data_IF_517418079971
#
_entry.id   IF_517418079971
#
_cell.length_a   1.000
_cell.length_b   1.000
_cell.length_c   1.000
_cell.angle_alpha   90.00
_cell.angle_beta   90.00
_cell.angle_gamma   90.00
#
_symmetry.space_group_name_H-M   'P 1'
#
loop_
_entity.id
_entity.type
_entity.pdbx_description
1 polymer ?
#
# COMPACT_ATOMS: atom_id res chain seq x y z
N UNK A 1 -5.56 3.88 -9.54
CA UNK A 1 -4.32 3.49 -9.47
C UNK A 1 -4.46 4.05 -7.88
N UNK A 2 -3.25 2.64 -7.33
CA UNK A 2 -3.22 3.53 -6.24
C UNK A 2 -1.78 3.75 -5.79
N UNK A 3 -1.16 4.47 -5.25
CA UNK A 3 -0.10 5.25 -5.00
C UNK A 3 0.61 4.43 -3.64
N UNK A 4 2.31 3.75 -3.77
CA UNK A 4 2.64 3.28 -3.05
C UNK A 4 4.17 4.03 -2.38
N UNK A 5 4.11 4.28 -1.57
CA UNK A 5 5.31 4.85 -0.64
C UNK A 5 5.69 4.09 0.81
N UNK A 6 6.99 4.75 0.56
CA UNK A 6 7.96 4.12 2.10
C UNK A 6 7.80 5.06 3.24
N UNK A 7 9.11 5.52 2.63
CA UNK A 7 9.49 7.02 3.37
C UNK A 7 9.63 7.98 2.97
N UNK A 8 8.96 9.03 3.80
CA UNK A 8 8.83 10.67 2.84
C UNK A 8 9.41 11.57 4.73
N UNK A 9 11.03 11.94 3.69
CA UNK A 9 11.69 12.77 4.96
C UNK A 9 12.93 12.99 4.57
N UNK A 10 13.43 14.37 5.17
CA UNK A 10 14.27 15.23 4.69
C UNK A 10 15.40 14.81 4.38
N UNK A 11 16.40 15.15 3.27
CA UNK A 11 17.66 14.78 3.13
C UNK A 11 18.46 14.55 4.57
N UNK A 12 18.52 15.60 5.55
CA UNK A 12 19.42 15.64 6.39
C UNK A 12 18.88 14.89 7.78
N UNK A 13 17.70 14.03 7.59
CA UNK A 13 17.25 13.43 8.43
C UNK A 13 17.10 11.63 8.23
N UNK A 14 17.16 11.77 7.06
CA UNK A 14 17.62 10.45 6.72
C UNK A 14 18.47 9.27 7.38
N UNK A 15 18.66 7.96 8.02
CA UNK A 15 19.70 7.59 8.86
C UNK A 15 20.76 7.71 8.56
N UNK A 16 22.36 7.60 8.65
CA UNK A 16 23.06 7.79 8.44
C UNK A 16 23.78 6.11 8.36
N UNK A 17 23.07 5.05 8.56
CA UNK A 17 22.81 4.08 9.01
C UNK A 17 21.56 3.11 9.09
N UNK A 18 21.12 2.11 8.22
CA UNK A 18 20.04 1.31 7.63
C UNK A 18 20.62 0.30 7.23
N UNK A 19 19.46 -0.85 7.29
CA UNK A 19 19.60 -2.42 6.66
C UNK A 19 19.05 -2.06 5.54
N UNK A 20 19.00 -2.65 4.31
CA UNK A 20 18.51 -3.03 3.25
C UNK A 20 17.38 -3.16 3.47
N UNK A 21 16.67 -3.85 4.59
CA UNK A 21 15.66 -4.13 4.66
C UNK A 21 14.56 -3.05 4.58
N UNK A 22 15.24 -1.63 5.43
CA UNK A 22 14.45 -0.93 5.67
C UNK A 22 13.77 -0.13 4.71
N UNK A 23 14.58 -0.33 3.18
CA UNK A 23 13.84 0.25 2.14
C UNK A 23 14.10 2.06 1.67
N UNK A 24 14.91 2.50 3.02
CA UNK A 24 15.68 3.94 2.51
C UNK A 24 15.84 4.56 1.21
N UNK A 25 15.82 3.50 0.31
CA UNK A 25 16.59 3.44 -1.17
C UNK A 25 14.70 4.23 -2.03
N UNK A 26 13.51 4.21 -1.21
CA UNK A 26 12.62 4.93 -1.81
C UNK A 26 12.35 6.01 -1.48
N UNK A 27 13.56 6.72 -0.63
CA UNK A 27 12.74 7.78 0.77
C UNK A 27 12.91 9.48 -0.33
N UNK A 28 11.80 9.64 -0.05
CA UNK A 28 11.52 11.04 -0.89
C UNK A 28 11.44 11.96 -0.26
N UNK A 29 11.86 13.27 -0.21
CA UNK A 29 11.74 14.47 0.62
C UNK A 29 10.75 14.91 0.40
N UNK A 30 9.78 15.50 1.39
CA UNK A 30 8.42 16.09 1.33
C UNK A 30 8.36 16.81 0.31
N UNK A 31 9.07 17.88 -0.17
CA UNK A 31 8.54 18.98 -1.11
C UNK A 31 8.51 17.61 -2.16
N UNK A 32 9.47 17.02 -2.54
CA UNK A 32 9.08 16.19 -3.99
C UNK A 32 7.66 14.95 -3.78
N UNK A 33 7.69 14.42 -2.64
CA UNK A 33 6.33 14.13 -2.30
C UNK A 33 5.11 15.11 -2.56
N UNK A 34 5.22 16.32 -2.13
CA UNK A 34 4.08 17.28 -2.57
C UNK A 34 3.95 17.43 -4.26
N UNK A 35 5.01 17.40 -4.80
CA UNK A 35 5.03 18.13 -6.05
C UNK A 35 4.55 16.63 -7.02
N UNK A 36 4.85 15.37 -6.32
CA UNK A 36 4.23 14.16 -7.30
C UNK A 36 2.73 14.33 -6.49
N UNK A 37 1.74 14.42 -5.90
CA UNK A 37 0.48 14.08 -5.58
C UNK A 37 0.10 15.82 -6.56
N UNK A 38 0.69 16.41 -6.20
CA UNK A 38 0.23 17.63 -7.30
C UNK A 38 -0.22 17.57 -8.65
N UNK A 39 1.21 16.79 -9.20
CA UNK A 39 1.29 16.06 -10.50
C UNK A 39 0.07 15.28 -10.99
N UNK A 40 -0.17 14.52 -9.69
CA UNK A 40 -1.42 13.11 -10.05
C UNK A 40 -2.25 14.22 -10.09
N UNK A 41 -3.05 15.22 -9.17
CA UNK A 41 -4.12 15.79 -9.16
C UNK A 41 -4.32 16.79 -10.74
N UNK A 42 -3.21 17.27 -10.91
CA UNK A 42 -3.21 18.17 -12.45
C UNK A 42 -3.21 17.30 -13.25
N UNK A 43 -2.87 15.89 -13.72
CA UNK A 43 -3.74 14.90 -14.96
C UNK A 43 -4.85 15.10 -14.57
N UNK A 44 -5.73 15.08 -13.53
CA UNK A 44 -7.25 14.83 -13.72
C UNK A 44 -7.57 13.67 -12.61
N UNK A 45 -6.78 12.97 -12.01
CA UNK A 45 -6.90 11.93 -11.18
C UNK A 45 -7.47 12.71 -9.38
N UNK A 46 -8.87 12.37 -8.89
CA UNK A 46 -9.20 12.40 -7.67
C UNK A 46 -9.03 11.79 -6.85
N UNK A 47 -8.49 12.05 -5.53
CA UNK A 47 -7.62 11.78 -4.47
C UNK A 47 -8.69 10.88 -3.78
N UNK A 48 -9.19 10.12 -3.44
CA UNK A 48 -10.20 8.87 -2.56
C UNK A 48 -9.22 8.26 -1.80
N UNK A 49 -10.24 8.03 -0.25
CA UNK A 49 -9.74 6.81 0.75
C UNK A 49 -9.69 5.25 -0.14
N UNK A 50 -8.38 4.67 0.50
CA UNK A 50 -8.59 3.17 -0.13
C UNK A 50 -10.01 2.82 -0.39
N UNK A 51 -10.63 2.28 0.86
CA UNK A 51 -12.11 2.27 1.34
C UNK A 51 -12.81 2.67 0.31
N UNK A 52 -13.35 4.00 -0.35
CA UNK A 52 -13.93 4.29 -1.49
C UNK A 52 -13.40 3.82 -2.66
N UNK A 53 -12.30 3.58 -3.04
CA UNK A 53 -11.63 3.37 -3.67
C UNK A 53 -11.53 1.75 -4.31
N UNK A 54 -11.53 0.74 -3.35
CA UNK A 54 -12.11 -0.51 -3.49
C UNK A 54 -13.67 -0.86 -3.61
N UNK A 55 -14.49 0.17 -3.16
CA UNK A 55 -15.96 0.26 -2.91
C UNK A 55 -16.07 1.02 -4.40
N UNK A 56 -16.03 1.46 -5.27
CA UNK A 56 -15.35 2.02 -6.42
C UNK A 56 -14.76 1.14 -7.95
N UNK A 57 -14.46 0.08 -7.01
CA UNK A 57 -13.79 -0.92 -8.03
C UNK A 57 -15.14 -1.19 -9.18
N UNK A 58 -14.85 -1.09 -10.50
CA UNK A 58 -15.23 -1.25 -11.85
C UNK A 58 -15.60 -3.46 -11.27
N UNK A 59 -16.50 -3.75 -11.76
CA UNK A 59 -17.17 -4.77 -11.93
C UNK A 59 -17.59 -5.44 -13.76
N UNK A 60 -16.51 -5.54 -14.40
CA UNK A 60 -16.52 -4.47 -16.16
C UNK A 60 -16.14 -3.84 -16.76
N UNK A 61 -16.51 -3.60 -17.83
CA UNK A 61 -16.00 -2.70 -18.47
C UNK A 61 -16.69 -1.30 -18.59
N UNK A 62 -16.99 -0.66 -17.19
CA UNK A 62 -17.41 0.45 -17.33
C UNK A 62 -16.63 1.40 -17.16
N UNK A 63 -16.90 2.93 -17.60
CA UNK A 63 -15.73 3.78 -17.67
C UNK A 63 -14.78 4.15 -16.32
N UNK A 64 -13.47 3.98 -16.30
CA UNK A 64 -12.82 4.32 -15.18
C UNK A 64 -13.25 5.62 -14.77
N UNK A 65 -13.74 5.72 -13.55
CA UNK A 65 -13.11 6.92 -12.84
C UNK A 65 -11.82 7.22 -12.11
N UNK A 66 -10.96 7.82 -12.54
CA UNK A 66 -9.61 8.73 -12.12
C UNK A 66 -9.82 8.41 -10.88
N UNK A 67 -9.58 7.37 -10.20
CA UNK A 67 -9.37 7.83 -9.14
C UNK A 67 -8.24 7.37 -8.29
N UNK A 68 -7.80 7.98 -7.72
CA UNK A 68 -6.07 7.93 -6.86
C UNK A 68 -6.31 7.51 -5.29
N UNK A 69 -5.87 6.27 -4.50
CA UNK A 69 -5.36 5.90 -3.50
C UNK A 69 -3.99 6.04 -2.61
N UNK A 70 -3.57 6.52 -1.84
CA UNK A 70 -2.62 7.02 -1.48
C UNK A 70 -2.31 6.13 -0.09
N UNK A 71 -0.85 4.87 -0.61
CA UNK A 71 -0.79 4.03 0.64
C UNK A 71 0.81 3.72 0.78
N UNK A 72 0.90 3.93 2.13
CA UNK A 72 2.49 3.47 2.72
C UNK A 72 2.64 1.86 3.01
N UNK A 73 3.93 1.63 3.37
CA UNK A 73 3.71 0.32 3.75
C UNK A 73 5.01 0.76 5.11
N UNK A 74 5.10 -0.68 5.63
CA UNK A 74 5.92 -1.05 6.91
C UNK A 74 5.60 0.10 8.24
N UNK A 75 5.09 1.11 7.84
CA UNK A 75 4.77 1.91 9.55
C UNK A 75 5.72 2.66 9.96
N UNK A 76 6.40 3.82 8.74
CA UNK A 76 7.25 4.23 9.56
C UNK A 76 6.82 5.93 9.97
N UNK A 77 8.00 6.08 11.09
CA UNK A 77 7.36 7.09 11.79
C UNK A 77 7.27 8.12 11.13
N UNK A 78 8.64 8.37 10.18
CA UNK A 78 8.71 9.79 9.55
C UNK A 78 7.57 9.52 8.44
N UNK A 79 6.55 8.91 8.31
CA UNK A 79 5.11 9.08 7.79
C UNK A 79 4.11 10.00 8.49
N UNK A 80 4.47 10.05 9.85
CA UNK A 80 3.61 10.60 10.79
C UNK A 80 4.49 11.64 10.75
N UNK A 81 5.50 12.60 10.76
CA UNK A 81 6.01 13.22 10.86
C UNK A 81 5.87 14.10 9.83
N UNK A 82 6.61 13.39 8.59
CA UNK A 82 6.45 14.36 7.36
C UNK A 82 5.41 14.12 6.09
N UNK A 83 4.73 12.78 6.16
CA UNK A 83 3.95 12.57 5.21
C UNK A 83 2.70 12.80 5.58
N UNK A 84 2.10 12.89 6.79
CA UNK A 84 0.81 13.16 6.90
C UNK A 84 0.31 14.61 6.89
N UNK A 85 1.40 15.96 7.52
CA UNK A 85 1.19 16.70 7.92
C UNK A 85 0.79 17.21 5.94
N UNK A 86 1.56 16.83 5.08
CA UNK A 86 1.74 17.07 3.67
C UNK A 86 0.40 16.68 2.85
N UNK A 87 -0.62 15.56 3.61
CA UNK A 87 -1.43 14.99 3.22
C UNK A 87 -2.96 15.83 3.43
N UNK A 88 -2.94 16.38 4.93
CA UNK A 88 -4.00 16.96 5.93
C UNK A 88 -3.74 18.19 5.17
N UNK A 89 -2.80 19.07 4.43
CA UNK A 89 -3.05 20.16 3.96
C UNK A 89 -3.43 20.14 2.37
N UNK A 90 -3.14 19.23 2.01
CA UNK A 90 -3.91 18.83 0.53
C UNK A 90 -5.22 18.19 0.59
N UNK A 91 -5.35 17.78 1.73
CA UNK A 91 -6.88 16.89 1.80
C UNK A 91 -6.82 15.72 0.99
N UNK A 92 -5.89 15.01 1.18
CA UNK A 92 -5.81 13.29 0.51
C UNK A 92 -5.82 12.86 1.87
N UNK A 93 -6.71 11.79 1.26
CA UNK A 93 -6.93 10.32 2.37
C UNK A 93 -5.40 9.64 2.29
N UNK A 94 -4.89 9.13 3.21
CA UNK A 94 -4.39 7.67 2.41
C UNK A 94 -4.40 6.67 3.84
N UNK A 95 -3.65 5.39 3.58
CA UNK A 95 -3.71 4.73 4.53
C UNK A 95 -2.27 4.12 4.57
N UNK A 96 -2.39 3.81 5.79
CA UNK A 96 -0.99 3.03 6.13
C UNK A 96 -0.89 1.44 6.57
N UNK A 97 -0.17 0.76 6.24
CA UNK A 97 0.32 -0.80 6.42
C UNK A 97 1.31 -1.05 7.09
N UNK A 98 0.51 -1.47 8.10
CA UNK A 98 1.46 -1.60 9.32
C UNK A 98 2.39 -3.15 9.58
N UNK A 99 3.54 -3.50 10.20
CA UNK A 99 3.76 -4.47 10.45
C UNK A 99 3.66 -4.73 11.97
N UNK A 100 2.59 -5.08 12.47
CA UNK A 100 2.09 -5.60 13.31
C UNK A 100 2.81 -5.74 14.88
N UNK A 101 3.86 -6.62 14.87
CA UNK A 101 5.02 -7.31 15.68
C UNK A 101 6.47 -6.39 15.63
N UNK A 102 6.26 -5.33 14.87
CA UNK A 102 7.57 -4.34 14.65
C UNK A 102 7.02 -2.97 15.70
N UNK A 103 5.77 -2.67 16.43
CA UNK A 103 5.68 -1.65 17.09
C UNK A 103 6.38 -1.97 18.08
N UNK A 104 6.89 -3.34 18.93
CA UNK A 104 6.72 -4.04 20.35
C UNK A 104 8.30 -4.89 19.82
N UNK A 105 9.62 -3.52 20.50
CA UNK A 105 10.99 -3.97 20.64
C UNK A 105 11.87 -2.96 19.83
N UNK A 106 13.56 -3.63 19.78
CA UNK A 106 14.26 -2.74 19.52
C UNK A 106 14.42 -1.67 18.43
N UNK A 107 13.66 -2.60 17.21
CA UNK A 107 13.26 -1.30 15.73
C UNK A 107 12.62 -0.30 16.19
N UNK A 108 11.67 0.06 17.37
CA UNK A 108 10.86 1.07 17.73
C UNK A 108 10.38 1.96 17.36
N UNK A 109 11.61 2.76 17.79
CA UNK A 109 12.60 3.87 17.90
C UNK A 109 12.02 4.74 15.78
N UNK A 110 12.19 3.56 15.05
CA UNK A 110 11.73 4.12 13.57
C UNK A 110 10.49 4.34 12.96
N UNK A 111 9.91 3.22 14.38
CA UNK A 111 8.13 2.86 13.75
C UNK A 111 7.34 3.67 14.37
N UNK A 112 5.92 3.86 13.91
CA UNK A 112 4.99 4.67 14.77
C UNK A 112 4.64 3.94 15.98
N UNK A 113 4.21 4.75 17.21
CA UNK A 113 3.91 4.29 18.01
C UNK A 113 2.04 3.64 18.15
N UNK A 114 1.75 3.12 18.86
CA UNK A 114 0.20 2.61 18.84
C UNK A 114 -0.44 4.20 19.47
N UNK A 115 -0.17 5.24 20.19
CA UNK A 115 -0.44 6.36 20.45
C UNK A 115 -0.62 7.07 19.09
N UNK A 116 0.49 7.19 18.29
CA UNK A 116 0.45 7.88 16.72
C UNK A 116 -0.57 6.94 16.16
N UNK A 117 -0.23 5.74 15.47
CA UNK A 117 -1.70 5.51 15.09
C UNK A 117 -2.64 5.69 15.37
N UNK A 118 -3.59 5.57 16.73
CA UNK A 118 -4.57 5.85 17.00
C UNK A 118 -4.93 7.49 16.77
N UNK A 119 -4.13 8.71 16.66
CA UNK A 119 -4.06 9.58 16.54
C UNK A 119 -4.31 10.01 14.81
N UNK A 120 -3.89 9.27 14.25
CA UNK A 120 -4.04 8.86 12.16
C UNK A 120 -5.85 8.31 12.42
N UNK A 121 -5.85 7.71 13.16
CA UNK A 121 -7.27 7.19 12.85
C UNK A 121 -8.48 7.68 13.06
N UNK A 122 -8.07 8.57 14.21
CA UNK A 122 -9.39 9.96 14.34
C UNK A 122 -8.72 11.15 13.29
N UNK A 123 -7.76 11.45 12.53
CA UNK A 123 -7.95 12.57 11.38
C UNK A 123 -8.22 11.42 9.85
N UNK A 124 -8.63 10.78 10.11
CA UNK A 124 -9.33 10.08 9.05
C UNK A 124 -8.28 8.68 8.01
N UNK A 125 -6.90 9.18 8.82
CA UNK A 125 -6.18 7.97 7.97
C UNK A 125 -6.36 6.13 8.79
N UNK A 126 -6.45 5.26 7.10
CA UNK A 126 -6.88 4.02 7.33
C UNK A 126 -5.12 3.53 7.74
N UNK A 127 -5.28 2.10 8.85
CA UNK A 127 -4.91 1.44 9.38
C UNK A 127 -5.12 0.24 8.69
N UNK A 128 -3.88 -0.79 7.32
CA UNK A 128 -4.01 -1.56 6.96
C UNK A 128 -2.95 -2.40 7.84
N UNK A 129 -3.17 -3.69 7.47
CA UNK A 129 -2.29 -4.56 8.35
C UNK A 129 -0.93 -5.17 6.97
N UNK A 130 0.20 -5.43 7.20
CA UNK A 130 1.28 -5.74 6.69
C UNK A 130 1.65 -6.86 6.63
N UNK A 131 0.81 -7.63 7.22
CA UNK A 131 1.70 -8.91 7.93
C UNK A 131 1.89 -8.58 9.39
N UNK A 132 2.45 -10.04 9.85
CA UNK A 132 2.96 -9.42 11.70
C UNK A 132 4.09 -9.35 12.13
N UNK A 133 5.37 -9.90 11.35
CA UNK A 133 6.88 -9.71 11.10
C UNK A 133 6.92 -9.54 9.76
N UNK A 134 6.65 -8.91 8.79
CA UNK A 134 6.76 -8.92 7.47
C UNK A 134 8.22 -10.20 6.78
N UNK A 135 7.64 -11.32 7.00
CA UNK A 135 8.21 -12.42 6.42
C UNK A 135 7.88 -12.15 4.84
N UNK A 136 8.51 -13.63 4.22
CA UNK A 136 8.31 -13.77 2.53
C UNK A 136 7.19 -15.07 2.54
N UNK A 137 5.51 -14.38 2.93
CA UNK A 137 4.58 -15.07 3.18
C UNK A 137 4.28 -16.25 1.76
N UNK A 138 4.65 -16.05 1.11
CA UNK A 138 4.66 -17.48 -0.23
C UNK A 138 5.73 -18.48 0.05
N UNK A 139 6.31 -18.73 1.11
CA UNK A 139 7.55 -19.89 1.44
C UNK A 139 6.98 -20.10 3.12
N UNK A 140 5.60 -19.64 3.72
CA UNK A 140 5.06 -19.96 4.55
C UNK A 140 4.61 -21.70 4.89
N UNK A 141 4.51 -22.30 5.91
CA UNK A 141 3.54 -23.26 6.04
C UNK A 141 2.26 -22.80 6.40
N UNK A 142 1.25 -23.29 6.15
CA UNK A 142 -0.25 -23.25 6.62
C UNK A 142 -0.46 -21.78 8.29
N UNK A 143 -0.01 -22.84 8.97
CA UNK A 143 -0.30 -22.44 10.57
C UNK A 143 0.73 -20.93 10.96
N UNK A 144 1.96 -20.90 10.20
CA UNK A 144 2.70 -19.72 10.11
C UNK A 144 2.38 -18.60 9.39
N UNK A 145 1.26 -19.01 8.15
CA UNK A 145 0.97 -17.83 7.23
C UNK A 145 -0.45 -17.58 7.92
N UNK A 146 -1.16 -18.47 8.63
CA UNK A 146 -2.33 -18.20 9.39
C UNK A 146 -1.84 -16.84 10.77
N UNK A 147 -1.10 -17.45 11.34
CA UNK A 147 -0.24 -16.62 12.35
C UNK A 147 0.03 -14.86 11.98
N UNK A 148 1.05 -15.06 10.74
CA UNK A 148 1.17 -13.98 10.12
C UNK A 148 0.14 -12.81 9.67
N UNK A 149 -1.54 -13.39 8.68
CA UNK A 149 -2.31 -12.45 8.23
C UNK A 149 -3.46 -12.48 9.36
N UNK A 150 -4.06 -13.78 9.82
CA UNK A 150 -4.76 -13.10 10.71
C UNK A 150 -4.10 -12.67 12.37
N UNK A 151 -3.07 -13.07 12.81
CA UNK A 151 -2.57 -12.15 13.84
C UNK A 151 -2.18 -11.02 13.53
N UNK A 152 -1.85 -10.50 12.52
CA UNK A 152 -1.82 -9.18 11.71
C UNK A 152 -2.65 -8.22 12.69
N UNK A 153 -3.85 -8.93 11.68
CA UNK A 153 -5.29 -8.02 12.05
C UNK A 153 -5.85 -8.29 13.06
N UNK A 154 -5.52 -9.05 14.25
CA UNK A 154 -6.12 -8.83 15.11
C UNK A 154 -5.30 -7.92 16.65
N UNK A 155 -3.75 -8.28 16.24
CA UNK A 155 -2.96 -6.91 16.98
C UNK A 155 -3.31 -5.46 16.79
N UNK A 156 -3.53 -5.41 15.50
CA UNK A 156 -3.88 -4.01 14.84
C UNK A 156 -4.88 -3.62 14.97
N UNK A 157 -6.10 -4.26 15.84
CA UNK A 157 -7.69 -4.21 15.98
C UNK A 157 -7.18 -4.03 17.31
N UNK A 158 -6.57 -4.47 18.37
CA UNK A 158 -6.75 -4.49 19.73
C UNK A 158 -6.04 -3.40 19.92
N UNK A 159 -4.64 -2.61 19.33
CA UNK A 159 -3.97 -1.64 19.11
C UNK A 159 -4.51 -0.59 19.17
N UNK A 160 -5.11 -0.49 18.10
CA UNK A 160 -5.80 0.88 17.35
C UNK A 160 -7.15 1.04 17.53
N UNK A 161 -8.23 0.10 17.87
CA UNK A 161 -9.39 0.21 18.20
C UNK A 161 -10.47 0.18 16.81
N UNK A 162 -10.15 0.38 15.79
CA UNK A 162 -10.67 0.23 14.63
C UNK A 162 -10.36 -0.90 13.97
N UNK A 163 -11.73 -1.19 13.14
CA UNK A 163 -11.55 -2.65 12.13
C UNK A 163 -10.07 -2.18 11.18
N UNK A 164 -9.77 -3.85 10.90
CA UNK A 164 -8.57 -3.58 10.01
C UNK A 164 -8.79 -4.15 8.64
N UNK A 165 -9.15 -3.39 7.86
CA UNK A 165 -9.72 -4.42 6.34
C UNK A 165 -8.66 -4.01 5.45
N UNK A 166 -7.89 -3.61 5.16
CA UNK A 166 -6.79 -3.46 3.97
C UNK A 166 -5.79 -4.60 4.57
N UNK A 167 -5.04 -5.49 3.49
CA UNK A 167 -4.00 -5.92 4.12
C UNK A 167 -3.22 -5.49 2.97
N UNK A 168 -1.45 -5.98 2.57
CA UNK A 168 -0.56 -5.07 1.73
C UNK A 168 0.68 -6.38 1.67
N UNK A 169 0.70 -6.81 0.81
CA UNK A 169 1.87 -8.24 0.78
C UNK A 169 3.20 -8.03 0.88
N UNK A 170 3.82 -8.47 2.03
CA UNK A 170 5.09 -8.12 2.00
C UNK A 170 5.98 -8.37 0.97
N UNK A 171 6.93 -7.63 0.12
CA UNK A 171 7.62 -7.15 -1.10
C UNK A 171 6.46 -7.39 -2.35
N UNK A 172 5.60 -7.50 -2.16
CA UNK A 172 4.40 -7.68 -3.22
C UNK A 172 3.94 -8.69 -3.75
N UNK A 173 4.80 -10.16 -3.05
CA UNK A 173 4.15 -10.99 -3.44
C UNK A 173 3.05 -11.95 -2.82
N UNK A 174 2.24 -12.84 -3.66
CA UNK A 174 1.85 -13.67 -3.08
C UNK A 174 1.49 -14.92 -4.20
N UNK A 175 0.89 -15.87 -3.43
CA UNK A 175 0.38 -17.23 -4.16
C UNK A 175 -1.36 -17.23 -3.73
N UNK A 176 -2.02 -18.55 -4.74
CA UNK A 176 -3.20 -18.73 -4.18
C UNK A 176 -3.11 -18.76 -2.74
N UNK A 177 -2.51 -19.83 -2.04
CA UNK A 177 -2.81 -20.30 -0.61
C UNK A 177 -2.55 -18.74 0.09
N UNK A 178 -1.67 -17.78 -0.31
CA UNK A 178 -1.71 -16.59 0.50
C UNK A 178 -3.06 -15.95 0.45
N UNK A 179 -3.71 -15.97 -0.93
CA UNK A 179 -4.80 -14.79 -0.75
C UNK A 179 -6.16 -15.79 -0.45
N UNK A 180 -6.15 -17.06 -0.37
CA UNK A 180 -6.88 -17.60 0.78
C UNK A 180 -6.68 -17.32 1.81
N UNK A 181 -5.92 -17.43 2.21
CA UNK A 181 -5.31 -17.14 3.76
C UNK A 181 -5.94 -15.37 4.42
N UNK A 182 -5.73 -14.57 3.40
CA UNK A 182 -6.02 -12.70 3.66
C UNK A 182 -7.77 -12.95 3.17
N UNK A 183 -8.18 -13.51 2.46
CA UNK A 183 -9.81 -13.62 2.44
C UNK A 183 -10.37 -14.51 3.72
N UNK A 184 -9.59 -15.37 4.26
CA UNK A 184 -10.44 -16.54 4.89
C UNK A 184 -9.91 -15.70 6.46
N UNK A 185 -9.15 -14.09 6.75
CA UNK A 185 -9.02 -13.99 7.88
C UNK A 185 -9.76 -12.60 8.00
N UNK A 186 -10.40 -12.22 7.37
CA UNK A 186 -11.64 -11.49 6.65
C UNK A 186 -11.70 -10.02 6.02
N UNK A 187 -10.30 -9.65 5.60
CA UNK A 187 -9.90 -8.61 4.91
C UNK A 187 -10.93 -8.44 3.75
N UNK A 188 -11.13 -7.49 3.48
CA UNK A 188 -11.80 -6.73 2.05
C UNK A 188 -11.00 -7.06 0.58
N UNK A 189 -10.12 -6.33 1.02
CA UNK A 189 -9.07 -6.39 -0.26
C UNK A 189 -7.86 -5.84 0.03
N UNK A 190 -6.86 -6.64 -0.62
CA UNK A 190 -5.22 -6.36 -0.52
C UNK A 190 -4.71 -5.77 -1.42
N UNK A 191 -3.48 -5.52 -1.56
CA UNK A 191 -2.35 -4.35 -2.46
C UNK A 191 -1.26 -5.26 -2.83
N UNK A 192 -0.91 -5.17 -3.78
CA UNK A 192 0.13 -5.89 -4.28
C UNK A 192 0.82 -4.97 -5.18
N UNK A 193 2.48 -4.83 -5.16
CA UNK A 193 3.11 -4.44 -6.19
C UNK A 193 3.42 -5.10 -7.83
N UNK A 194 3.01 -6.58 -7.70
CA UNK A 194 3.40 -7.31 -8.71
C UNK A 194 1.93 -7.79 -9.33
N UNK A 195 1.82 -7.58 -10.69
CA UNK A 195 0.68 -7.96 -11.56
C UNK A 195 0.13 -6.81 -12.30
N UNK A 196 0.85 -6.02 -12.98
CA UNK A 196 0.41 -4.47 -13.80
C UNK A 196 -1.04 -5.04 -14.40
N UNK A 197 -2.02 -5.19 -13.43
CA UNK A 197 -3.54 -5.45 -13.84
C UNK A 197 -4.36 -4.40 -13.75
N UNK A 198 -5.45 -4.07 -14.25
CA UNK A 198 -6.01 -2.84 -13.98
C UNK A 198 -7.02 -3.51 -12.23
N UNK A 199 -7.29 -2.82 -11.91
CA UNK A 199 -8.17 -3.32 -10.81
C UNK A 199 -9.09 -2.77 -10.75
N UNK A 200 -9.57 -4.22 -10.38
CA UNK A 200 -11.34 -4.67 -10.40
C UNK A 200 -11.68 -5.19 -9.48
N UNK A 201 -13.30 -5.37 -9.58
CA UNK A 201 -13.87 -6.32 -8.00
C UNK A 201 -12.88 -7.63 -8.10
N UNK A 202 -12.73 -8.18 -9.31
CA UNK A 202 -12.28 -9.86 -9.80
C UNK A 202 -10.88 -9.60 -9.38
N UNK A 203 -9.82 -7.95 -8.99
CA UNK A 203 -8.55 -8.38 -8.93
C UNK A 203 -8.12 -7.78 -7.12
N UNK A 204 -9.76 -7.62 -6.46
CA UNK A 204 -9.52 -7.05 -5.21
C UNK A 204 -8.61 -7.35 -4.04
N UNK A 205 -7.94 -8.53 -4.34
CA UNK A 205 -7.50 -9.55 -3.41
C UNK A 205 -5.77 -9.00 -3.90
N UNK A 206 -5.08 -8.55 -4.80
CA UNK A 206 -4.23 -8.02 -5.66
C UNK A 206 -4.04 -6.70 -6.55
N UNK A 207 -4.23 -5.81 -5.89
CA UNK A 207 -4.48 -4.44 -5.95
C UNK A 207 -3.33 -3.91 -6.34
N UNK A 208 -2.88 -3.65 -7.64
CA UNK A 208 -1.97 -3.36 -7.79
C UNK A 208 -1.48 -1.72 -7.75
N UNK A 209 -0.35 -1.64 -7.12
CA UNK A 209 -0.33 -0.01 -6.98
C UNK A 209 1.43 0.30 -7.31
N UNK A 210 1.57 1.53 -7.90
CA UNK A 210 2.43 1.96 -8.82
C UNK A 210 3.35 3.27 -7.88
N UNK A 211 4.37 3.04 -7.66
CA UNK A 211 5.73 3.05 -7.86
C UNK A 211 6.14 4.50 -8.43
N UNK A 212 5.83 5.33 -7.94
CA UNK A 212 6.56 6.52 -8.35
C UNK A 212 7.97 6.55 -8.65
N UNK A 213 8.55 6.97 -9.50
CA UNK A 213 10.07 7.69 -9.24
C UNK A 213 10.32 8.62 -8.59
N UNK A 214 11.43 9.02 -8.17
CA UNK A 214 12.28 10.40 -6.91
C UNK A 214 11.86 11.03 -8.21
N UNK A 215 12.26 11.61 -9.69
CA UNK A 215 11.62 12.69 -10.69
C UNK A 215 10.51 11.80 -11.40
N UNK A 216 9.57 12.91 -10.44
CA UNK A 216 8.10 13.12 -10.76
C UNK A 216 7.86 13.54 -12.17
N UNK A 217 8.50 13.33 -13.36
CA UNK A 217 8.94 14.24 -14.29
C UNK A 217 9.36 13.27 -15.68
N UNK A 218 9.68 12.69 -15.20
CA UNK A 218 10.03 10.89 -16.40
C UNK A 218 9.21 10.41 -17.37
N UNK A 219 9.71 10.39 -18.46
CA UNK A 219 8.94 9.58 -19.68
C UNK A 219 8.00 8.00 -18.90
N UNK A 220 8.81 7.32 -17.94
CA UNK A 220 8.06 6.41 -17.47
C UNK A 220 7.09 7.18 -16.47
N UNK A 221 7.24 7.59 -15.57
CA UNK A 221 6.02 8.23 -14.94
C UNK A 221 4.95 8.63 -15.65
N UNK A 222 5.19 9.55 -16.78
CA UNK A 222 4.24 10.53 -17.60
C UNK A 222 3.60 9.20 -18.26
N UNK A 223 3.99 7.88 -18.58
CA UNK A 223 3.41 7.06 -18.74
C UNK A 223 2.12 6.19 -17.95
N UNK A 224 2.52 5.88 -16.98
CA UNK A 224 2.32 5.71 -16.05
C UNK A 224 0.87 6.17 -15.61
N UNK A 225 1.05 7.40 -15.32
CA UNK A 225 -0.45 8.86 -15.41
C UNK A 225 -1.03 8.85 -16.50
N UNK A 226 -0.47 7.91 -17.08
CA UNK A 226 -1.61 8.54 -18.60
C UNK A 226 -2.62 7.14 -18.82
N UNK A 227 -3.68 7.70 -18.65
CA UNK A 227 -5.20 6.95 -18.36
C UNK A 227 -5.03 5.74 -19.71
N UNK A 228 -4.84 6.13 -20.89
CA UNK A 228 -4.65 5.78 -22.47
C UNK A 228 -3.71 4.82 -21.99
N UNK A 229 -2.49 5.16 -21.85
CA UNK A 229 -1.04 3.90 -22.04
C UNK A 229 -2.08 3.01 -21.20
N UNK A 230 -2.17 3.12 -19.89
CA UNK A 230 -2.79 2.34 -18.24
C UNK A 230 -3.89 1.27 -19.00
N UNK A 231 -4.85 2.11 -20.31
CA UNK A 231 -5.77 0.64 -20.25
C UNK A 231 -5.27 -0.26 -21.61
N UNK A 232 -4.54 0.62 -22.19
CA UNK A 232 -3.58 -0.46 -23.14
C UNK A 232 -2.52 -1.61 -22.49
N UNK A 233 -2.20 -1.15 -21.61
CA UNK A 233 -0.78 -2.21 -21.00
C UNK A 233 -1.49 -3.22 -20.24
N UNK A 234 -2.74 -2.81 -19.50
CA UNK A 234 -3.19 -3.81 -18.50
C UNK A 234 -4.13 -4.90 -18.87
N UNK A 235 -4.40 -5.20 -20.24
CA UNK A 235 -5.03 -5.97 -20.69
C UNK A 235 -4.12 -6.94 -20.77
N UNK A 236 -3.07 -6.92 -21.18
CA UNK A 236 -1.69 -8.23 -21.53
C UNK A 236 -1.14 -8.77 -19.83
N UNK A 237 -1.24 -7.90 -19.19
CA UNK A 237 -0.26 -8.02 -17.63
C UNK A 237 -1.80 -9.20 -16.84
N UNK A 238 -3.00 -8.52 -16.81
CA UNK A 238 -4.01 -9.26 -16.35
C UNK A 238 -3.93 -10.79 -16.70
N UNK A 239 -4.00 -10.92 -17.63
CA UNK A 239 -3.87 -12.32 -17.99
C UNK A 239 -2.58 -13.63 -17.80
N UNK A 240 -1.51 -12.45 -17.59
CA UNK A 240 -0.62 -13.41 -16.90
C UNK A 240 -0.32 -13.89 -15.44
N UNK A 241 -1.44 -12.73 -15.14
CA UNK A 241 -1.43 -12.86 -13.67
C UNK A 241 -2.55 -14.06 -13.09
N UNK A 242 -4.10 -13.93 -13.56
CA UNK A 242 -4.66 -14.66 -13.74
C UNK A 242 -3.95 -16.33 -14.04
N UNK A 243 -3.17 -16.34 -15.60
CA UNK A 243 -2.54 -17.86 -15.50
C UNK A 243 -1.72 -18.71 -14.71
N UNK A 244 -0.41 -17.31 -13.87
CA UNK A 244 0.07 -17.59 -13.01
C UNK A 244 -0.45 -18.28 -11.63
N UNK A 245 -1.69 -17.78 -11.40
CA UNK A 245 -2.39 -17.95 -10.13
C UNK A 245 -3.01 -19.47 -10.69
N UNK A 246 -3.80 -19.68 -11.47
CA UNK A 246 -3.99 -21.42 -12.12
C UNK A 246 -3.26 -21.94 -12.47
N UNK A 247 -1.84 -21.65 -12.63
CA UNK A 247 -1.23 -23.43 -12.85
C UNK A 247 -0.47 -23.58 -11.53
N UNK A 248 -0.82 -23.40 -10.63
CA UNK A 248 -0.49 -24.34 -9.69
C UNK A 248 -1.73 -24.96 -9.21
N UNK A 249 -2.70 -25.80 -9.51
CA UNK A 249 -3.30 -27.01 -9.39
C UNK A 249 -2.79 -28.01 -9.62
#
# INVERSE_FOLDING_TARGET
MILMYHHVCPPDKVPAQSSGLEGWQYCLAPQQFRRQLSRVRSRGWNFVSLSSYVSGLPDGSTQRRRLAAVTFDDGWRDNYEFAIPVLMEMQIPATIFVVSGAMEGVSSDRRMTVPQLRELTGCGITIGAHSRSHPRLTSLNAASLKSEVLGARSDLQDQVGTDVQFFAYPGGRFNQAVVDSVQSAGYLAACSVIGFAPNQLSTRFWLYRDVLQHEAGGLRDSLRLSAVVRDCLGWRAANRVRAALNCLE
#
